data_IF_485511474553
#
_entry.id   IF_485511474553
#
_cell.length_a   1.000
_cell.length_b   1.000
_cell.length_c   1.000
_cell.angle_alpha   90.00
_cell.angle_beta   90.00
_cell.angle_gamma   90.00
#
_symmetry.space_group_name_H-M   'P 1'
#
loop_
_entity.id
_entity.type
_entity.pdbx_description
1 polymer ?
#
# COMPACT_ATOMS: atom_id res chain seq x y z
N UNK A 1 -28.39 4.01 3.14
CA UNK A 1 -26.69 3.81 3.22
C UNK A 1 -26.18 4.32 4.06
N UNK A 2 -25.05 3.88 4.27
CA UNK A 2 -24.57 4.48 5.34
C UNK A 2 -23.40 5.86 5.47
N UNK A 3 -24.12 6.78 6.14
CA UNK A 3 -23.58 8.28 6.02
C UNK A 3 -21.85 8.21 6.54
N UNK A 4 -21.51 8.72 4.75
CA UNK A 4 -19.63 9.08 4.74
C UNK A 4 -19.56 9.91 5.84
N UNK A 5 -20.09 10.77 6.74
CA UNK A 5 -19.52 11.53 7.74
C UNK A 5 -18.72 10.82 9.06
N UNK A 6 -19.19 9.93 9.32
CA UNK A 6 -18.53 9.45 10.28
C UNK A 6 -16.93 8.52 9.65
N UNK A 7 -17.51 7.82 8.67
CA UNK A 7 -15.48 7.13 7.97
C UNK A 7 -15.06 8.58 7.65
N UNK A 8 -15.27 9.53 7.20
CA UNK A 8 -14.47 10.79 6.84
C UNK A 8 -14.14 11.28 8.06
N UNK A 9 -14.62 11.33 8.96
CA UNK A 9 -14.25 12.06 10.20
C UNK A 9 -13.09 11.01 10.68
N UNK A 10 -12.53 9.59 10.78
CA UNK A 10 -11.72 8.57 11.22
C UNK A 10 -11.03 8.88 9.97
N UNK A 11 -11.18 8.99 8.48
CA UNK A 11 -9.97 9.36 8.05
C UNK A 11 -9.14 10.55 8.31
N UNK A 12 -9.74 11.99 8.54
CA UNK A 12 -9.18 13.03 9.36
C UNK A 12 -8.22 12.92 9.99
N UNK A 13 -8.80 12.33 11.15
CA UNK A 13 -7.73 11.61 12.32
C UNK A 13 -6.73 10.95 12.20
N UNK A 14 -7.02 9.75 11.23
CA UNK A 14 -5.82 8.77 11.01
C UNK A 14 -4.81 9.31 9.92
N UNK A 15 -5.37 11.00 9.26
CA UNK A 15 -4.22 11.71 8.71
C UNK A 15 -3.35 12.52 9.50
N UNK A 16 -3.99 12.64 10.25
CA UNK A 16 -3.54 13.68 12.09
C UNK A 16 -2.63 13.37 12.42
N UNK A 17 -2.92 11.66 12.48
CA UNK A 17 -1.66 10.54 13.69
C UNK A 17 -0.72 10.28 12.51
N UNK A 18 -0.51 10.56 11.25
CA UNK A 18 0.36 10.43 10.74
C UNK A 18 1.49 11.30 10.23
N UNK A 19 0.17 12.67 10.08
CA UNK A 19 0.94 14.08 10.06
C UNK A 19 1.85 14.55 11.16
N UNK A 20 1.46 14.11 12.06
CA UNK A 20 2.58 13.97 13.87
C UNK A 20 3.61 13.33 13.79
N UNK A 21 3.57 12.48 13.23
CA UNK A 21 4.71 11.44 13.11
C UNK A 21 5.85 12.47 12.13
N UNK A 22 5.39 12.71 10.73
CA UNK A 22 5.89 13.14 10.15
C UNK A 22 6.32 14.64 10.53
N UNK A 23 5.95 15.44 10.89
CA UNK A 23 6.06 17.37 11.02
C UNK A 23 6.86 17.86 11.52
N UNK A 24 7.54 16.37 12.35
CA UNK A 24 8.63 17.19 13.02
C UNK A 24 9.75 16.44 12.63
N UNK A 25 9.77 15.59 11.63
CA UNK A 25 11.12 15.68 11.00
C UNK A 25 12.36 15.80 10.25
N UNK A 26 13.15 16.01 9.97
CA UNK A 26 14.30 16.30 9.75
C UNK A 26 14.43 15.52 8.03
N UNK A 27 15.41 16.62 6.90
CA UNK A 27 15.36 15.86 6.02
C UNK A 27 16.15 14.55 5.91
N UNK A 28 16.85 13.80 6.46
CA UNK A 28 17.39 12.98 6.69
C UNK A 28 16.27 11.98 7.09
N UNK A 29 15.67 12.03 8.12
CA UNK A 29 14.59 11.16 8.49
C UNK A 29 13.57 10.90 7.55
N UNK A 30 13.45 11.96 6.29
CA UNK A 30 12.70 11.67 5.40
C UNK A 30 12.54 10.87 4.17
N UNK A 31 14.59 10.90 4.17
CA UNK A 31 14.91 9.78 3.26
C UNK A 31 15.50 8.25 4.01
N UNK A 32 15.30 8.20 5.45
CA UNK A 32 14.83 6.85 5.48
C UNK A 32 13.75 5.45 4.74
N UNK A 33 14.63 4.54 4.25
CA UNK A 33 14.12 3.47 3.78
C UNK A 33 13.43 2.86 4.49
N UNK A 34 11.82 2.60 4.09
CA UNK A 34 10.54 1.93 5.16
C UNK A 34 10.47 0.53 4.81
N UNK A 35 9.54 -0.37 5.80
CA UNK A 35 9.95 -1.92 5.03
C UNK A 35 9.36 -2.19 3.62
N UNK A 36 8.53 -1.13 2.77
CA UNK A 36 8.26 -1.34 1.03
C UNK A 36 9.44 -1.11 0.66
N UNK A 37 10.20 -1.94 -0.30
CA UNK A 37 11.63 -1.74 -0.78
C UNK A 37 11.14 -0.82 -1.76
N UNK A 38 12.39 -0.10 -1.96
CA UNK A 38 12.49 1.10 -2.50
C UNK A 38 11.78 2.78 -1.95
N UNK A 39 11.06 2.73 -1.24
CA UNK A 39 10.27 3.21 -0.62
C UNK A 39 10.66 3.91 0.61
N UNK A 40 10.98 5.35 0.96
CA UNK A 40 11.53 5.73 1.41
C UNK A 40 10.40 6.92 2.37
N UNK A 41 10.60 7.50 3.62
CA UNK A 41 9.10 8.22 4.59
C UNK A 41 8.70 8.89 3.49
N UNK A 42 9.18 10.06 2.79
CA UNK A 42 9.03 11.03 1.61
C UNK A 42 8.13 10.65 0.46
N UNK A 43 8.75 8.78 0.31
CA UNK A 43 7.89 7.91 -0.96
C UNK A 43 6.44 7.59 -0.48
N UNK A 44 6.15 7.18 1.05
CA UNK A 44 4.83 6.88 1.71
C UNK A 44 4.16 8.26 1.70
N UNK A 45 4.61 9.47 1.73
CA UNK A 45 3.72 10.50 2.09
C UNK A 45 3.69 11.36 0.63
N UNK A 46 4.13 11.40 -0.34
CA UNK A 46 4.09 11.19 -2.16
C UNK A 46 3.33 10.20 -2.52
N UNK A 47 2.85 9.16 -2.51
CA UNK A 47 2.02 8.02 -2.76
C UNK A 47 0.96 8.24 -2.15
N UNK A 48 0.16 8.75 -0.97
CA UNK A 48 -0.88 9.11 -0.02
C UNK A 48 -1.33 11.11 -0.73
N UNK A 49 -0.56 11.58 -0.97
CA UNK A 49 -0.78 12.82 -1.88
C UNK A 49 -1.48 12.45 -3.12
N UNK A 50 -0.45 11.70 -3.92
CA UNK A 50 -0.59 11.18 -5.42
C UNK A 50 -2.19 10.74 -5.70
N UNK A 51 -2.17 9.86 -4.58
CA UNK A 51 -3.77 8.62 -4.19
C UNK A 51 -4.64 9.56 -3.91
N UNK A 52 -4.66 10.30 -2.91
CA UNK A 52 -5.63 11.57 -2.31
C UNK A 52 -6.24 12.65 -3.83
N UNK A 53 -5.29 12.79 -4.65
CA UNK A 53 -5.61 13.72 -5.66
C UNK A 53 -6.44 12.77 -6.79
N UNK A 54 -5.39 11.86 -6.82
CA UNK A 54 -6.75 10.96 -7.75
C UNK A 54 -8.01 10.60 -7.54
N UNK A 55 -8.31 10.37 -6.19
CA UNK A 55 -9.51 10.41 -5.46
C UNK A 55 -10.93 11.71 -5.35
N UNK A 56 -9.65 12.79 -5.43
CA UNK A 56 -10.26 14.11 -5.68
C UNK A 56 -10.79 14.42 -6.94
N UNK A 57 -9.76 14.24 -8.24
CA UNK A 57 -10.55 14.02 -9.66
C UNK A 57 -11.65 13.24 -9.32
N UNK A 58 -11.46 11.83 -9.20
CA UNK A 58 -12.58 11.57 -9.24
C UNK A 58 -13.75 11.50 -8.63
N UNK A 59 -14.20 12.42 -7.70
CA UNK A 59 -14.95 12.86 -6.91
C UNK A 59 -15.81 14.01 -7.64
N UNK A 60 -14.35 15.20 -8.39
CA UNK A 60 -14.86 16.37 -8.72
C UNK A 60 -15.08 16.45 -10.39
N UNK A 61 -13.97 15.92 -10.74
CA UNK A 61 -13.99 15.44 -12.40
C UNK A 61 -13.73 14.44 -13.03
N UNK A 62 -14.99 14.11 -13.46
CA UNK A 62 -14.37 12.12 -14.16
C UNK A 62 -13.67 12.20 -15.36
N UNK A 63 -13.62 13.19 -15.88
CA UNK A 63 -13.08 13.44 -17.28
C UNK A 63 -11.42 13.84 -17.20
N UNK A 64 -11.47 14.32 -16.18
CA UNK A 64 -9.84 14.51 -15.79
C UNK A 64 -9.19 13.07 -15.17
N UNK A 65 -10.26 12.51 -14.22
CA UNK A 65 -9.92 10.86 -13.82
C UNK A 65 -9.35 10.31 -15.06
N UNK A 66 -10.53 10.45 -15.75
CA UNK A 66 -10.41 9.69 -16.87
C UNK A 66 -8.73 9.32 -17.58
N UNK A 67 -8.57 10.61 -18.13
CA UNK A 67 -7.58 10.51 -18.56
C UNK A 67 -6.14 10.16 -17.79
N UNK A 68 -6.01 10.35 -16.30
CA UNK A 68 -5.23 10.10 -15.18
C UNK A 68 -5.39 7.99 -15.27
N UNK A 69 -6.23 8.26 -15.22
CA UNK A 69 -6.77 6.34 -15.30
C UNK A 69 -6.45 5.80 -16.87
N UNK A 70 -6.55 6.48 -17.71
CA UNK A 70 -5.93 6.13 -19.19
C UNK A 70 -4.28 5.91 -18.82
N UNK A 71 -3.78 6.87 -18.64
CA UNK A 71 -1.94 7.37 -18.05
C UNK A 71 -1.61 6.08 -17.44
N UNK A 72 -2.67 5.67 -16.12
CA UNK A 72 -2.24 4.68 -15.39
C UNK A 72 -2.27 3.13 -15.60
N UNK A 73 -2.88 2.89 -16.92
CA UNK A 73 -3.29 1.58 -17.65
C UNK A 73 -1.92 1.38 -18.90
N UNK A 74 -1.72 1.96 -18.98
CA UNK A 74 -0.46 2.61 -19.88
C UNK A 74 0.73 1.79 -19.49
N UNK A 75 0.74 1.70 -18.17
CA UNK A 75 2.00 1.54 -17.39
C UNK A 75 1.67 1.31 -15.79
N UNK A 76 1.19 0.13 -15.98
CA UNK A 76 0.03 -0.50 -14.62
C UNK A 76 1.37 -0.94 -13.24
N UNK A 77 2.66 -1.08 -13.96
CA UNK A 77 3.79 -1.79 -13.03
C UNK A 77 4.72 -0.31 -12.39
N UNK A 78 4.03 1.03 -13.31
CA UNK A 78 5.70 1.72 -12.66
C UNK A 78 4.75 3.24 -12.28
N UNK A 79 3.20 3.57 -13.07
CA UNK A 79 2.82 4.88 -12.55
C UNK A 79 2.70 4.81 -11.34
N UNK A 80 1.76 4.13 -10.60
CA UNK A 80 1.86 4.62 -8.91
C UNK A 80 3.68 4.81 -8.66
N UNK A 81 4.48 4.18 -8.33
CA UNK A 81 5.83 4.06 -8.54
C UNK A 81 6.70 5.57 -8.78
N UNK A 82 5.98 5.94 -10.28
CA UNK A 82 6.33 7.13 -11.04
C UNK A 82 5.71 8.46 -10.48
N UNK A 83 4.67 8.40 -9.94
CA UNK A 83 3.89 9.18 -9.29
C UNK A 83 4.39 9.28 -7.65
N UNK A 84 5.05 8.01 -6.83
CA UNK A 84 5.55 8.56 -5.43
C UNK A 84 7.31 8.85 -5.58
N UNK A 85 8.02 8.44 -6.78
CA UNK A 85 9.22 8.85 -6.77
C UNK A 85 9.00 11.00 -7.21
N UNK A 86 8.30 11.11 -7.85
CA UNK A 86 8.11 12.79 -8.47
C UNK A 86 8.20 13.38 -7.19
N UNK A 87 6.92 12.87 -6.36
CA UNK A 87 6.23 13.62 -5.56
C UNK A 87 7.92 13.32 -3.87
N UNK A 88 8.26 12.56 -4.11
CA UNK A 88 9.68 12.30 -3.27
C UNK A 88 10.81 12.86 -3.21
N UNK A 89 10.65 13.65 -4.44
CA UNK A 89 12.14 14.39 -4.95
C UNK A 89 11.67 15.61 -4.44
N UNK A 90 10.49 16.31 -3.84
CA UNK A 90 10.08 17.42 -3.40
C UNK A 90 10.79 17.89 -1.82
N UNK A 91 10.76 18.98 -1.55
CA UNK A 91 11.61 19.70 -0.05
C UNK A 91 10.31 18.84 0.60
N UNK A 92 10.50 17.77 2.16
CA UNK A 92 9.90 17.37 2.70
C UNK A 92 8.83 18.31 3.17
N UNK A 93 8.88 19.62 3.43
CA UNK A 93 8.17 20.51 3.83
C UNK A 93 6.74 20.97 2.86
N UNK A 94 7.48 21.07 1.30
CA UNK A 94 6.61 21.67 0.29
C UNK A 94 5.75 20.26 0.16
N UNK A 95 5.83 18.71 0.41
CA UNK A 95 5.35 17.45 0.17
C UNK A 95 4.53 17.22 1.18
N UNK A 96 4.76 18.12 2.32
CA UNK A 96 3.50 17.93 3.73
C UNK A 96 2.62 18.61 3.58
N UNK A 97 2.96 20.16 3.01
CA UNK A 97 1.86 21.30 2.82
C UNK A 97 1.06 20.36 1.67
N UNK A 98 1.38 20.10 0.37
CA UNK A 98 0.60 19.88 -0.24
C UNK A 98 -0.12 18.40 -0.55
N UNK A 99 0.19 17.69 0.45
CA UNK A 99 -0.30 16.30 1.04
C UNK A 99 -1.89 17.07 2.13
N UNK A 100 -0.75 17.93 2.90
CA UNK A 100 -2.23 18.57 4.13
C UNK A 100 -3.24 19.44 2.95
N UNK A 101 -3.16 20.18 2.26
CA UNK A 101 -4.00 20.88 1.56
C UNK A 101 -5.07 19.47 0.32
N UNK A 102 -4.51 18.58 0.07
CA UNK A 102 -4.85 17.33 -0.86
C UNK A 102 -5.86 17.04 -0.15
N UNK A 103 -5.46 16.39 1.40
CA UNK A 103 -6.69 15.85 1.87
C UNK A 103 -7.78 16.61 2.61
N UNK A 104 -6.91 17.97 2.68
CA UNK A 104 -8.23 18.91 3.54
C UNK A 104 -9.60 19.19 2.24
N UNK A 105 -9.19 19.15 0.78
CA UNK A 105 -9.53 19.29 -0.09
C UNK A 105 -10.75 18.34 -0.56
N UNK A 106 -10.47 16.96 -0.24
CA UNK A 106 -10.58 15.87 -0.82
C UNK A 106 -11.90 15.45 0.63
N UNK A 107 -11.29 15.73 1.50
CA UNK A 107 -12.33 15.74 2.90
C UNK A 107 -14.08 16.04 2.45
N UNK A 108 -13.90 17.88 2.48
CA UNK A 108 -14.86 18.29 1.83
C UNK A 108 -15.54 18.12 0.27
N UNK A 109 -15.39 17.51 -0.63
CA UNK A 109 -15.20 17.12 -1.87
C UNK A 109 -16.57 15.96 -1.53
N UNK A 110 -15.84 14.92 -1.07
CA UNK A 110 -16.34 13.90 0.20
C UNK A 110 -17.98 14.22 0.87
N UNK A 111 -17.99 15.08 1.69
CA UNK A 111 -18.50 15.23 2.43
C UNK A 111 -19.79 16.25 1.37
N UNK A 112 -19.30 17.19 0.61
CA UNK A 112 -20.34 17.61 -0.70
C UNK A 112 -20.73 16.64 -1.24
N UNK A 113 -20.32 15.50 -1.64
CA UNK A 113 -20.69 14.14 -2.71
C UNK A 113 -21.73 13.99 -2.13
N UNK A 114 -23.28 14.35 -3.31
CA UNK A 114 -24.50 13.90 -2.89
C UNK A 114 -24.77 12.41 -2.70
N UNK A 115 -26.07 12.04 -1.99
CA UNK A 115 -26.07 10.64 -1.61
C UNK A 115 -26.05 9.58 -2.60
N UNK A 116 -25.99 8.89 -2.34
CA UNK A 116 -25.94 7.31 -3.49
C UNK A 116 -24.98 7.75 -5.20
N UNK A 117 -24.32 8.49 -4.85
CA UNK A 117 -23.86 9.30 -6.47
C UNK A 117 -22.39 7.80 -6.09
N UNK A 118 -22.02 7.76 -7.65
CA UNK A 118 -21.16 6.62 -7.44
C UNK A 118 -19.76 7.19 -8.54
N UNK A 119 -18.28 7.00 -8.43
CA UNK A 119 -17.45 7.70 -8.80
C UNK A 119 -16.38 6.56 -9.28
N UNK A 120 -15.98 7.21 -10.87
CA UNK A 120 -15.49 6.45 -11.42
C UNK A 120 -13.94 5.96 -10.55
N UNK A 121 -13.38 4.85 -10.09
CA UNK A 121 -11.99 4.87 -9.84
C UNK A 121 -11.30 3.66 -10.60
N UNK A 122 -10.15 3.12 -10.39
CA UNK A 122 -8.98 2.10 -10.99
C UNK A 122 -9.96 0.58 -11.16
N UNK A 123 -10.60 0.56 -9.89
CA UNK A 123 -11.29 -0.51 -9.78
C UNK A 123 -13.02 -0.78 -10.01
N UNK A 124 -14.36 -1.13 -9.88
CA UNK A 124 -15.37 -0.68 -9.11
C UNK A 124 -15.72 0.56 -9.03
N UNK A 125 -16.71 1.19 -9.41
CA UNK A 125 -17.27 2.69 -9.12
C UNK A 125 -17.60 2.81 -7.60
N UNK A 126 -17.00 3.50 -6.95
CA UNK A 126 -17.01 3.92 -5.82
C UNK A 126 -18.13 4.65 -4.77
N UNK A 127 -18.61 3.94 -3.59
CA UNK A 127 -19.32 5.86 -3.33
C UNK A 127 -18.59 6.43 -2.27
N UNK A 128 -18.93 7.22 -1.57
CA UNK A 128 -18.09 8.36 -0.90
C UNK A 128 -17.96 7.42 0.02
N UNK A 129 -18.30 6.68 0.75
CA UNK A 129 -18.37 5.95 1.53
C UNK A 129 -16.97 4.99 1.52
N UNK A 130 -17.37 4.35 0.38
CA UNK A 130 -16.26 3.46 -0.12
C UNK A 130 -14.68 4.11 -0.21
N UNK A 131 -14.93 4.87 -0.64
CA UNK A 131 -13.57 6.01 -1.07
C UNK A 131 -13.17 6.14 -0.13
N UNK A 132 -13.66 6.87 0.99
CA UNK A 132 -13.35 7.70 2.35
C UNK A 132 -12.95 5.88 3.33
N UNK A 133 -13.42 4.86 3.04
CA UNK A 133 -12.13 3.94 3.44
C UNK A 133 -11.39 3.79 3.03
N UNK A 134 -11.59 3.41 1.89
CA UNK A 134 -10.47 2.93 1.10
C UNK A 134 -9.04 4.36 1.50
N UNK A 135 -9.07 4.89 1.36
CA UNK A 135 -8.07 6.15 1.78
C UNK A 135 -7.77 6.29 3.27
N UNK A 136 -8.65 5.70 4.03
CA UNK A 136 -8.51 5.63 5.78
C UNK A 136 -7.21 4.00 5.57
N UNK A 137 -8.09 3.24 4.17
CA UNK A 137 -6.96 2.20 5.10
C UNK A 137 -5.58 2.58 4.32
N UNK A 138 -4.97 3.09 3.11
CA UNK A 138 -4.36 3.23 2.76
C UNK A 138 -3.27 4.30 3.44
N UNK A 139 -4.23 5.22 4.25
CA UNK A 139 -3.11 6.62 5.03
C UNK A 139 -2.67 5.70 6.06
N UNK A 140 -3.57 4.59 6.95
CA UNK A 140 -3.05 3.61 7.72
C UNK A 140 -2.38 2.67 7.52
N UNK A 141 -2.27 2.22 6.48
CA UNK A 141 -1.24 1.02 5.98
C UNK A 141 0.62 2.02 5.50
N UNK A 142 0.40 2.64 5.28
CA UNK A 142 1.60 3.61 4.53
C UNK A 142 2.28 4.17 6.05
N UNK A 143 1.18 4.91 7.04
CA UNK A 143 1.74 5.49 8.20
C UNK A 143 2.36 4.11 9.07
N UNK A 144 1.97 3.05 8.95
CA UNK A 144 2.74 2.15 9.65
C UNK A 144 3.77 1.77 9.02
N UNK A 145 4.33 1.45 7.69
CA UNK A 145 5.26 1.56 6.94
C UNK A 145 6.65 2.68 7.46
N UNK A 146 5.86 4.09 7.69
CA UNK A 146 6.77 4.86 8.09
C UNK A 146 6.99 4.93 9.66
N UNK A 147 5.94 4.33 10.67
CA UNK A 147 6.43 4.06 12.33
C UNK A 147 7.35 3.10 12.44
N UNK A 148 7.34 1.99 11.77
CA UNK A 148 8.16 0.81 11.55
C UNK A 148 9.44 1.70 11.24
N UNK A 149 9.90 2.29 10.60
CA UNK A 149 11.63 2.73 9.69
C UNK A 149 11.67 3.64 11.43
N UNK A 150 10.53 4.83 11.85
CA UNK A 150 11.12 5.24 12.98
C UNK A 150 11.26 4.53 14.17
N UNK A 151 10.64 3.45 14.65
CA UNK A 151 10.94 2.80 15.59
C UNK A 151 9.73 3.00 16.23
N UNK A 152 8.34 3.69 16.16
CA UNK A 152 7.27 4.11 16.57
C UNK A 152 6.37 3.05 16.61
N UNK A 153 5.28 2.76 17.71
CA UNK A 153 4.50 1.74 18.34
C UNK A 153 3.22 3.20 17.67
N UNK A 154 2.75 2.45 16.86
CA UNK A 154 1.00 3.43 16.90
C UNK A 154 0.22 3.01 17.76
N UNK A 155 -0.50 3.15 18.25
CA UNK A 155 -1.84 3.16 18.97
C UNK A 155 -2.76 2.34 18.70
N UNK A 156 -3.52 1.47 18.40
CA UNK A 156 -4.45 0.58 17.90
C UNK A 156 -5.78 1.40 18.93
N UNK A 157 -6.63 1.92 17.20
CA UNK A 157 -7.85 2.56 17.62
C UNK A 157 -8.84 2.17 16.98
N UNK A 158 -10.18 2.36 17.44
CA UNK A 158 -11.34 1.57 16.87
C UNK A 158 -11.17 1.99 15.03
N UNK A 159 -10.81 2.70 14.63
CA UNK A 159 -10.44 2.84 13.52
C UNK A 159 -10.22 1.73 12.72
N UNK A 160 -9.46 0.99 13.28
CA UNK A 160 -9.24 -0.37 12.50
C UNK A 160 -10.13 -1.16 11.85
N UNK A 161 -11.31 -0.77 12.50
CA UNK A 161 -13.30 -2.01 11.56
C UNK A 161 -12.92 -1.37 10.30
N UNK A 162 -12.65 0.02 9.95
CA UNK A 162 -12.37 -0.11 8.58
C UNK A 162 -11.28 -0.58 7.84
N UNK A 163 -10.66 -0.87 8.19
CA UNK A 163 -9.27 -1.48 7.32
C UNK A 163 -9.50 -3.08 7.47
N UNK A 164 -9.98 -3.56 8.92
CA UNK A 164 -10.52 -5.01 8.90
C UNK A 164 -11.62 -5.05 8.05
N UNK A 165 -13.47 -4.30 7.93
CA UNK A 165 -14.16 -4.54 7.06
C UNK A 165 -13.65 -4.92 5.06
N UNK A 166 -12.87 -3.80 4.94
CA UNK A 166 -11.81 -4.07 3.42
C UNK A 166 -11.54 -5.33 3.39
N UNK A 167 -10.55 -4.96 4.23
CA UNK A 167 -9.97 -6.68 4.20
C UNK A 167 -10.94 -7.93 3.95
N UNK A 168 -12.16 -8.34 5.03
CA UNK A 168 -12.97 -9.39 4.65
C UNK A 168 -13.62 -9.45 3.31
N UNK A 169 -14.01 -8.33 2.70
CA UNK A 169 -14.85 -8.13 1.79
C UNK A 169 -13.73 -8.29 0.84
N UNK A 170 -12.67 -7.56 0.67
CA UNK A 170 -11.47 -8.38 -0.21
C UNK A 170 -11.52 -10.01 -0.47
N UNK A 171 -11.90 -10.78 0.17
CA UNK A 171 -11.46 -12.20 -0.08
C UNK A 171 -11.31 -12.39 -1.25
N UNK A 172 -12.58 -12.56 -2.33
CA UNK A 172 -12.77 -13.27 -3.46
C UNK A 172 -11.77 -12.63 -4.44
N UNK A 173 -11.53 -11.14 -3.67
CA UNK A 173 -10.47 -10.10 -5.04
C UNK A 173 -9.17 -10.85 -4.79
N UNK A 174 -8.42 -11.37 -3.59
CA UNK A 174 -7.13 -11.87 -3.07
C UNK A 174 -7.38 -13.08 -3.74
N UNK A 175 -8.28 -13.97 -4.09
CA UNK A 175 -8.13 -15.27 -4.74
C UNK A 175 -7.96 -14.87 -6.20
N UNK A 176 -8.60 -13.86 -6.91
CA UNK A 176 -8.37 -13.93 -7.73
C UNK A 176 -7.33 -13.63 -8.68
N UNK A 177 -6.32 -12.07 -7.40
CA UNK A 177 -5.16 -11.88 -7.79
C UNK A 177 -4.05 -12.79 -7.95
N UNK A 178 -4.48 -13.78 -6.96
CA UNK A 178 -3.23 -15.27 -6.82
C UNK A 178 -4.03 -15.89 -7.98
N UNK A 179 -4.86 -15.65 -8.72
CA UNK A 179 -5.26 -16.65 -10.19
C UNK A 179 -5.76 -18.05 -9.44
N UNK A 180 -6.38 -17.84 -8.66
CA UNK A 180 -6.96 -19.07 -7.51
C UNK A 180 -8.72 -18.60 -7.56
N UNK A 181 -9.24 -20.10 -7.51
CA UNK A 181 -11.07 -20.06 -7.59
C UNK A 181 -11.40 -19.53 -6.02
N UNK A 182 -11.94 -18.54 -5.79
CA UNK A 182 -12.66 -18.38 -4.40
C UNK A 182 -13.75 -19.48 -3.88
N UNK A 183 -13.70 -19.90 -2.79
CA UNK A 183 -14.60 -21.19 -2.42
C UNK A 183 -15.90 -19.99 -2.16
N UNK A 184 -16.78 -20.94 -2.55
CA UNK A 184 -18.21 -20.44 -2.48
C UNK A 184 -18.71 -20.35 -0.88
N UNK A 185 -18.49 -20.79 0.18
CA UNK A 185 -18.68 -20.99 1.44
C UNK A 185 -18.06 -19.33 2.11
N UNK A 186 -18.96 -18.60 2.66
CA UNK A 186 -18.88 -17.62 3.60
C UNK A 186 -17.75 -18.16 4.71
N UNK A 187 -16.82 -17.24 5.24
CA UNK A 187 -16.38 -17.65 6.50
C UNK A 187 -16.64 -16.67 7.33
N UNK A 188 -17.18 -17.10 8.90
CA UNK A 188 -16.70 -16.38 10.42
C UNK A 188 -16.12 -15.67 10.41
N UNK A 189 -15.55 -14.27 10.38
CA UNK A 189 -14.35 -13.64 11.00
C UNK A 189 -15.05 -12.98 12.11
N UNK A 190 -13.59 -12.99 13.16
CA UNK A 190 -14.41 -12.56 14.64
C UNK A 190 -13.08 -11.86 15.12
N UNK A 191 -12.92 -11.18 15.05
CA UNK A 191 -12.03 -9.72 15.55
C UNK A 191 -12.01 -9.11 16.96
N UNK A 192 -10.83 -9.31 17.76
CA UNK A 192 -11.21 -8.59 18.76
C UNK A 192 -10.70 -7.32 18.63
N UNK A 193 -11.17 -6.42 18.65
CA UNK A 193 -11.42 -4.70 18.64
C UNK A 193 -9.93 -4.43 19.72
N UNK A 194 -9.68 -3.54 19.98
CA UNK A 194 -8.69 -2.67 21.39
C UNK A 194 -9.53 -2.51 21.85
N UNK A 195 -10.91 -1.98 22.21
CA UNK A 195 -11.64 -2.06 23.28
C UNK A 195 -12.22 -3.72 23.90
N UNK A 196 -11.49 -4.78 23.40
CA UNK A 196 -12.31 -5.74 23.73
C UNK A 196 -13.62 -6.13 23.18
N UNK A 197 -14.01 -5.20 22.21
CA UNK A 197 -15.46 -5.89 21.35
C UNK A 197 -14.89 -6.36 20.25
N UNK A 198 -15.98 -7.29 20.38
CA UNK A 198 -15.61 -8.54 19.22
C UNK A 198 -16.43 -7.98 18.17
N UNK A 199 -15.64 -7.81 16.76
CA UNK A 199 -16.57 -7.47 15.23
C UNK A 199 -16.66 -8.66 14.70
N UNK A 200 -17.64 -9.00 14.43
CA UNK A 200 -17.92 -9.97 13.72
C UNK A 200 -18.94 -10.22 12.36
N UNK A 201 -17.70 -11.08 11.32
CA UNK A 201 -18.52 -10.42 9.66
C UNK A 201 -18.64 -12.12 8.95
N UNK A 202 -19.40 -11.98 8.27
CA UNK A 202 -19.99 -13.83 7.87
C UNK A 202 -20.70 -13.81 8.90
N UNK A 203 -21.47 -15.40 8.03
CA UNK A 203 -22.67 -16.27 8.71
C UNK A 203 -21.58 -16.52 9.98
N UNK A 204 -23.15 -16.66 10.99
CA UNK A 204 -22.70 -17.08 12.18
C UNK A 204 -22.37 -19.21 12.49
N UNK A 205 -23.30 -19.45 11.88
CA UNK A 205 -23.15 -20.82 11.26
C UNK A 205 -21.84 -21.54 10.35
N UNK A 206 -21.45 -20.31 9.59
CA UNK A 206 -20.23 -21.17 8.77
C UNK A 206 -19.50 -22.06 9.42
N UNK A 207 -19.06 -23.05 8.61
CA UNK A 207 -17.88 -24.52 9.30
C UNK A 207 -16.87 -23.81 9.13
N UNK A 208 -16.06 -23.03 8.22
CA UNK A 208 -14.61 -21.97 8.83
C UNK A 208 -14.57 -21.03 9.04
N UNK A 209 -13.53 -20.81 9.94
CA UNK A 209 -13.48 -19.17 10.94
C UNK A 209 -12.25 -18.65 10.57
N UNK A 210 -12.11 -17.36 10.49
CA UNK A 210 -10.62 -16.42 10.83
C UNK A 210 -11.37 -15.85 12.13
N UNK A 211 -10.57 -16.04 13.59
CA UNK A 211 -10.47 -15.20 14.76
C UNK A 211 -8.81 -14.73 14.88
N UNK A 212 -8.94 -13.49 15.91
CA UNK A 212 -8.05 -12.86 15.99
C UNK A 212 -7.80 -11.57 16.94
N UNK A 213 -6.88 -10.82 16.92
CA UNK A 213 -6.52 -9.22 17.34
C UNK A 213 -7.10 -8.59 16.43
N UNK A 214 -7.62 -7.28 16.34
CA UNK A 214 -8.11 -7.08 14.66
C UNK A 214 -6.99 -6.04 14.52
N UNK A 215 -6.24 -5.42 15.05
CA UNK A 215 -4.62 -5.08 14.79
C UNK A 215 -3.68 -5.46 13.66
N UNK A 216 -3.40 -7.26 14.22
CA UNK A 216 -3.00 -8.60 13.75
C UNK A 216 -3.64 -8.65 12.33
N UNK A 217 -4.86 -9.07 12.39
CA UNK A 217 -5.24 -8.96 11.16
C UNK A 217 -5.52 -7.74 9.69
N UNK A 218 -5.79 -6.90 10.26
CA UNK A 218 -5.17 -5.59 9.62
C UNK A 218 -4.02 -5.32 9.06
N UNK A 219 -2.67 -5.91 9.76
CA UNK A 219 -1.32 -5.79 9.54
C UNK A 219 -1.16 -7.03 8.16
N UNK A 220 -1.89 -8.32 8.55
CA UNK A 220 -2.30 -9.14 7.31
C UNK A 220 -2.61 -8.79 6.39
N UNK A 221 -3.72 -8.18 6.49
CA UNK A 221 -4.07 -7.99 5.04
C UNK A 221 -3.96 -6.76 4.04
N UNK A 222 -2.98 -5.79 4.85
CA UNK A 222 -2.76 -4.72 4.01
C UNK A 222 -0.69 -5.08 3.66
N UNK A 223 -0.44 -6.17 4.16
CA UNK A 223 0.75 -6.91 4.00
C UNK A 223 1.65 -6.31 4.66
N UNK A 224 1.47 -5.72 5.83
CA UNK A 224 2.82 -4.80 6.79
C UNK A 224 2.66 -6.24 8.10
N UNK A 225 2.74 -7.11 8.26
CA UNK A 225 3.06 -8.36 8.82
C UNK A 225 3.31 -9.72 7.85
N UNK A 226 4.24 -10.50 7.92
CA UNK A 226 4.45 -11.99 7.95
C UNK A 226 3.44 -12.38 9.27
N UNK A 227 2.63 -13.64 8.54
CA UNK A 227 1.47 -14.35 8.73
C UNK A 227 1.73 -14.55 10.27
N UNK A 228 3.11 -15.68 10.53
CA UNK A 228 3.43 -15.78 11.04
C UNK A 228 4.42 -15.22 12.51
N UNK A 229 4.18 -14.37 12.36
CA UNK A 229 4.17 -12.73 13.60
C UNK A 229 3.12 -12.93 13.94
N UNK A 230 1.93 -12.75 13.99
CA UNK A 230 0.91 -12.61 14.09
C UNK A 230 -0.61 -13.67 14.88
N UNK A 231 -1.51 -12.82 15.67
CA UNK A 231 -2.47 -14.22 16.50
C UNK A 231 -3.53 -14.43 15.69
N UNK A 232 -3.42 -14.42 14.34
CA UNK A 232 -4.80 -14.40 13.54
C UNK A 232 -4.56 -16.10 13.36
N UNK A 233 -5.70 -16.58 13.42
CA UNK A 233 -5.74 -18.02 13.24
C UNK A 233 -7.29 -18.77 12.60
N UNK A 234 -6.94 -18.67 11.42
CA UNK A 234 -7.81 -20.21 10.75
C UNK A 234 -8.29 -21.21 11.63
N UNK A 235 -9.69 -21.42 11.25
CA UNK A 235 -10.07 -23.54 11.74
C UNK A 235 -10.99 -23.62 10.40
N UNK A 236 -10.08 -24.20 9.34
CA UNK A 236 -10.88 -24.87 8.17
C UNK A 236 -9.99 -24.65 7.19
N UNK A 237 -9.78 -25.37 6.47
CA UNK A 237 -8.91 -26.04 5.03
C UNK A 237 -8.76 -24.03 4.67
N UNK A 238 -10.14 -23.75 3.40
CA UNK A 238 -9.70 -22.60 3.02
C UNK A 238 -9.70 -21.07 3.94
N UNK A 239 -10.47 -20.99 5.10
CA UNK A 239 -10.40 -19.65 6.15
C UNK A 239 -8.38 -19.71 6.33
N UNK A 240 -8.12 -21.03 6.61
CA UNK A 240 -6.40 -21.53 6.38
C UNK A 240 -5.60 -20.91 5.30
N UNK A 241 -5.77 -21.09 3.82
CA UNK A 241 -5.35 -20.95 2.70
C UNK A 241 -5.48 -19.34 2.70
N UNK A 242 -6.90 -18.71 2.51
CA UNK A 242 -7.31 -17.14 2.79
C UNK A 242 -6.21 -16.51 3.54
N UNK A 243 -5.62 -16.84 4.46
CA UNK A 243 -4.61 -15.83 5.45
C UNK A 243 -3.27 -15.95 5.03
N UNK A 244 -3.03 -16.98 4.00
CA UNK A 244 -1.48 -16.82 3.03
C UNK A 244 -1.79 -15.54 1.88
N UNK A 245 -3.23 -15.75 1.69
CA UNK A 245 -3.14 -14.22 0.45
C UNK A 245 -3.81 -13.43 0.37
N UNK A 246 -4.15 -13.01 1.39
CA UNK A 246 -5.39 -11.92 2.70
C UNK A 246 -4.81 -10.79 1.80
N UNK A 247 -5.29 -9.66 1.23
CA UNK A 247 -5.19 -8.52 0.75
C UNK A 247 -6.21 -7.72 0.64
N UNK A 248 -5.92 -6.36 1.09
CA UNK A 248 -7.20 -5.50 1.10
C UNK A 248 -6.87 -4.15 -0.10
N UNK A 249 -5.95 -4.21 -0.95
CA UNK A 249 -5.71 -2.81 -1.71
C UNK A 249 -5.53 -3.17 -3.07
N UNK A 250 -5.94 -2.86 -4.09
CA UNK A 250 -5.81 -3.33 -5.80
C UNK A 250 -3.95 -2.78 -6.12
N UNK A 251 -3.74 -4.03 -6.95
CA UNK A 251 -2.64 -4.19 -7.53
C UNK A 251 -1.65 -5.93 -7.33
N UNK A 252 -0.90 -6.14 -7.51
CA UNK A 252 0.20 -7.58 -6.91
C UNK A 252 0.28 -7.55 -5.80
N UNK A 253 0.44 -8.73 -5.40
CA UNK A 253 0.63 -8.94 -3.97
C UNK A 253 2.04 -8.46 -3.69
N UNK A 254 2.95 -7.99 -4.14
CA UNK A 254 4.16 -7.68 -3.62
C UNK A 254 4.95 -9.18 -3.16
N UNK A 255 6.35 -8.95 -2.73
CA UNK A 255 6.90 -10.06 -2.06
C UNK A 255 6.25 -9.99 -0.65
N UNK A 256 5.70 -9.39 0.22
CA UNK A 256 5.72 -9.30 1.52
C UNK A 256 6.67 -9.12 2.48
N UNK A 257 6.11 -9.03 3.38
CA UNK A 257 7.44 -9.17 4.61
C UNK A 257 7.76 -10.55 5.16
N UNK A 258 9.49 -10.69 5.16
CA UNK A 258 9.95 -11.99 5.31
C UNK A 258 9.48 -12.27 7.25
N UNK A 259 9.31 -13.71 7.73
CA UNK A 259 9.24 -13.41 9.56
C UNK A 259 10.02 -12.97 10.04
N UNK A 260 9.48 -12.14 11.15
CA UNK A 260 11.07 -11.26 12.12
C UNK A 260 11.57 -12.53 12.87
N UNK A 261 11.56 -13.59 12.97
CA UNK A 261 12.74 -15.35 13.49
C UNK A 261 13.15 -15.95 12.40
N UNK A 262 13.18 -15.33 11.27
CA UNK A 262 14.13 -16.03 9.74
C UNK A 262 15.07 -15.28 9.34
N UNK A 263 16.29 -15.80 9.47
CA UNK A 263 17.26 -14.81 8.65
C UNK A 263 17.03 -15.26 7.34
N UNK A 264 17.61 -13.27 7.01
CA UNK A 264 17.32 -13.42 5.78
C UNK A 264 18.59 -14.56 4.73
N UNK A 265 18.43 -15.53 3.96
CA UNK A 265 19.63 -16.06 3.57
C UNK A 265 19.80 -14.65 2.26
N UNK A 266 20.24 -13.68 2.61
CA UNK A 266 20.53 -13.23 1.47
C UNK A 266 21.74 -14.12 0.17
N UNK A 267 21.31 -14.42 -0.72
CA UNK A 267 21.90 -14.99 -2.00
C UNK A 267 22.60 -14.08 -2.46
N UNK A 268 23.85 -14.32 -2.78
CA UNK A 268 25.10 -12.95 -3.61
C UNK A 268 24.81 -12.72 -4.72
N UNK A 269 25.15 -11.38 -4.94
CA UNK A 269 24.65 -10.48 -5.80
C UNK A 269 25.09 -11.45 -7.21
N UNK A 270 24.23 -11.43 -8.01
CA UNK A 270 24.79 -12.37 -9.32
C UNK A 270 25.48 -11.58 -10.21
N UNK A 271 26.81 -12.04 -9.57
CA UNK A 271 27.85 -11.39 -10.60
C UNK A 271 27.78 -11.21 -11.95
N UNK A 272 28.41 -9.59 -12.52
CA UNK A 272 28.32 -9.21 -13.44
C UNK A 272 28.82 -9.87 -14.39
N UNK A 273 28.70 -10.25 -15.45
CA UNK A 273 29.41 -11.40 -16.66
C UNK A 273 31.14 -10.57 -16.91
N UNK A 274 31.91 -11.21 -17.33
CA UNK A 274 33.45 -10.70 -17.16
C UNK A 274 33.28 -9.89 -18.77
N UNK A 275 33.75 -8.81 -18.97
CA UNK A 275 33.85 -8.11 -20.13
C UNK A 275 35.55 -8.47 -21.14
N UNK A 276 34.65 -8.89 -22.05
CA UNK A 276 36.16 -9.61 -22.82
C UNK A 276 36.95 -8.68 -22.72
N UNK A 277 38.26 -8.78 -22.68
CA UNK A 277 39.63 -8.15 -22.64
C UNK A 277 39.64 -7.75 -24.30
N UNK A 278 39.67 -6.16 -25.10
CA UNK A 278 40.48 -6.39 -25.89
C UNK A 278 41.96 -5.92 -25.35
N UNK A 279 43.28 -6.70 -26.20
CA UNK A 279 44.24 -5.77 -26.16
C UNK A 279 45.25 -5.11 -26.61
N UNK A 280 45.22 -4.20 -26.04
CA UNK A 280 45.78 -3.35 -26.69
C UNK A 280 47.41 -3.47 -26.13
N UNK A 281 48.13 -3.71 -27.30
CA UNK A 281 49.49 -4.02 -27.46
C UNK A 281 50.00 -3.26 -28.97
N UNK A 282 50.37 -1.57 -29.08
CA UNK A 282 51.87 -1.53 -28.03
C UNK A 282 52.57 -1.48 -29.03
N UNK A 283 52.83 -0.35 -30.32
CA UNK A 283 53.45 -0.12 -31.24
C UNK A 283 54.99 0.98 -30.51
N UNK A 284 56.27 0.26 -30.59
CA UNK A 284 57.22 1.66 -31.26
C UNK A 284 57.87 1.10 -32.55
N UNK A 285 58.06 2.64 -33.20
CA UNK A 285 58.74 2.51 -34.30
C UNK A 285 60.11 2.05 -34.64
N UNK A 286 60.20 2.06 -36.12
CA UNK A 286 61.87 1.73 -36.06
C UNK A 286 61.78 1.05 -37.52
N UNK A 287 62.21 2.06 -39.21
CA UNK A 287 63.45 2.00 -39.43
C UNK A 287 63.50 0.86 -40.98
N UNK A 288 63.14 1.59 -41.77
CA UNK A 288 64.06 1.14 -42.99
C UNK A 288 64.03 -0.09 -44.14
N UNK A 289 63.52 -0.11 -45.08
CA UNK A 289 64.99 -0.14 -46.82
C UNK A 289 63.93 -1.05 -47.43
N UNK A 290 63.94 -1.07 -48.85
CA UNK A 290 64.03 -1.65 -50.08
C UNK A 290 63.48 -2.68 -50.42
N UNK A 291 62.58 -3.28 -51.38
CA UNK A 291 63.00 -2.55 -53.16
C UNK A 291 62.03 -3.60 -54.00
N UNK A 292 61.33 -3.33 -54.72
CA UNK A 292 61.60 -3.15 -56.40
C UNK A 292 61.98 -5.06 -56.69
N UNK A 293 60.78 -5.27 -56.99
CA UNK A 293 60.60 -6.25 -58.48
C UNK A 293 59.18 -6.69 -58.52
#
# INVERSE_FOLDING_TARGET
MSDPSAVVDDLRRESEELDALVSGLGEERWALATPAEGWTVAHQIAHLAWTDRSALLAVTDADAFAELAEAALAAPDRFVDEGAEEGAALPPAELLDRWRAGRETLERALRAAPAGTRFPWYGPPMSAASMATARLMETWAHGQDVADVLGVVREPTARLRHVARIGVRARDFAYAVHGLGAPAEEFRVELVAPSGEVWAYGPEDAAQRVTGPALDFCLLVTRRAHRADLAVRAQGPDADRWLDIAQAFAGPPGAGRPPKGGASEGGPPKGSAPEDGVPRDGAPEGGASQGGA
#
